data_IF_081523881675
#
_entry.id   IF_081523881675
#
_cell.length_a   1.000
_cell.length_b   1.000
_cell.length_c   1.000
_cell.angle_alpha   90.00
_cell.angle_beta   90.00
_cell.angle_gamma   90.00
#
_symmetry.space_group_name_H-M   'P 1'
#
loop_
_entity.id
_entity.type
_entity.pdbx_description
1 polymer ?
#
# COMPACT_ATOMS: atom_id res chain seq x y z
N UNK A 1 -33.79 -0.86 -4.42
CA UNK A 1 -32.55 -2.23 -4.73
C UNK A 1 -31.74 -1.17 -5.51
N UNK A 2 -30.32 -0.72 -4.29
CA UNK A 2 -29.46 0.17 -4.85
C UNK A 2 -28.61 -0.70 -6.19
N UNK A 3 -28.94 -0.55 -7.41
CA UNK A 3 -27.64 -0.90 -8.27
C UNK A 3 -26.39 0.19 -8.90
N UNK A 4 -25.75 -0.29 -9.16
CA UNK A 4 -24.64 0.45 -9.12
C UNK A 4 -23.29 -0.15 -10.65
N UNK A 5 -23.38 0.45 -11.44
CA UNK A 5 -22.80 -0.76 -12.60
C UNK A 5 -21.02 -0.37 -12.23
N UNK A 6 -20.18 -1.12 -12.48
CA UNK A 6 -18.94 -1.36 -12.19
C UNK A 6 -18.09 -1.27 -13.54
N UNK A 7 -17.18 -0.31 -14.20
CA UNK A 7 -16.20 -0.13 -15.17
C UNK A 7 -14.89 -0.75 -15.17
N UNK A 8 -14.07 -1.22 -15.56
CA UNK A 8 -12.86 -1.53 -16.05
C UNK A 8 -12.07 -0.28 -16.58
N UNK A 9 -11.08 0.08 -15.67
CA UNK A 9 -10.53 1.44 -16.25
C UNK A 9 -8.76 0.84 -16.46
N UNK A 10 -8.93 0.84 -17.93
CA UNK A 10 -7.95 0.69 -19.24
C UNK A 10 -6.79 1.79 -18.91
N UNK A 11 -7.22 2.90 -18.69
CA UNK A 11 -6.31 4.08 -19.05
C UNK A 11 -5.27 4.10 -18.53
N UNK A 12 -5.00 3.21 -16.84
CA UNK A 12 -3.83 3.30 -16.57
C UNK A 12 -2.50 2.43 -16.42
N UNK A 13 -1.68 2.28 -17.76
CA UNK A 13 -0.86 1.24 -18.06
C UNK A 13 0.85 1.87 -17.77
N UNK A 14 1.21 0.96 -16.58
CA UNK A 14 2.89 0.79 -16.71
C UNK A 14 3.66 1.72 -15.97
N UNK A 15 3.16 1.95 -15.12
CA UNK A 15 4.14 2.59 -13.91
C UNK A 15 4.65 2.22 -13.01
N UNK A 16 5.57 1.15 -13.15
CA UNK A 16 6.26 0.54 -13.21
C UNK A 16 7.32 1.17 -11.83
N UNK A 17 7.39 0.99 -10.58
CA UNK A 17 8.63 1.47 -9.25
C UNK A 17 9.77 0.96 -9.68
N UNK A 18 11.07 0.76 -9.64
CA UNK A 18 11.80 0.09 -9.82
C UNK A 18 12.35 -0.34 -8.43
N UNK A 19 12.44 0.48 -7.02
CA UNK A 19 12.87 -0.12 -5.91
C UNK A 19 11.52 -0.48 -5.54
N UNK A 20 10.77 -1.28 -6.16
CA UNK A 20 9.24 -2.36 -5.50
C UNK A 20 9.41 -3.24 -5.83
N UNK A 21 9.27 -4.45 -5.53
CA UNK A 21 8.91 -5.75 -5.95
C UNK A 21 7.79 -5.70 -7.49
N UNK A 22 7.67 -6.29 -8.17
CA UNK A 22 7.03 -6.26 -9.33
C UNK A 22 5.71 -7.03 -8.83
N UNK A 23 6.28 -8.11 -7.69
CA UNK A 23 5.06 -8.97 -7.61
C UNK A 23 3.78 -8.14 -6.35
N UNK A 24 4.38 -7.14 -5.86
CA UNK A 24 3.33 -6.34 -5.36
C UNK A 24 2.89 -4.73 -5.86
N UNK A 25 3.26 -4.75 -7.09
CA UNK A 25 3.15 -3.65 -8.02
C UNK A 25 1.85 -4.51 -8.31
N UNK A 26 0.51 -3.25 -8.58
CA UNK A 26 -0.10 -3.45 -9.89
C UNK A 26 0.29 -3.05 -10.99
N UNK A 27 -0.24 -3.60 -12.50
CA UNK A 27 0.14 -2.81 -13.64
C UNK A 27 -0.05 -0.80 -13.62
N UNK A 28 -0.62 -0.28 -12.59
CA UNK A 28 -0.93 1.18 -12.55
C UNK A 28 -0.01 1.32 -11.22
N UNK A 29 0.83 1.03 -10.88
CA UNK A 29 2.01 1.25 -10.15
C UNK A 29 1.43 1.14 -8.26
N UNK A 30 0.45 0.66 -8.28
CA UNK A 30 -0.08 0.50 -6.78
C UNK A 30 -0.13 -0.31 -5.99
N UNK A 31 0.31 -0.35 -4.74
CA UNK A 31 0.82 -1.69 -3.71
C UNK A 31 -0.63 -1.09 -2.39
N UNK A 32 -0.63 -2.47 -1.66
CA UNK A 32 -1.06 -2.21 -0.46
C UNK A 32 -0.14 -2.97 0.46
N UNK A 33 -0.32 -1.74 1.83
CA UNK A 33 0.57 -2.42 2.61
C UNK A 33 -0.45 -2.61 3.80
N UNK A 34 -0.17 -3.37 4.75
CA UNK A 34 -1.54 -4.02 5.77
C UNK A 34 -0.13 -3.46 7.11
N UNK A 35 -0.98 -2.90 8.01
CA UNK A 35 -0.21 -2.65 9.09
C UNK A 35 -0.99 -2.74 10.47
N UNK A 36 -0.82 -3.52 11.47
CA UNK A 36 -1.35 -4.02 12.74
C UNK A 36 -1.52 -2.94 13.87
N UNK A 37 -1.94 -2.17 14.11
CA UNK A 37 -1.96 -0.97 14.73
C UNK A 37 -2.02 0.31 13.86
N UNK A 38 -1.89 1.46 14.62
CA UNK A 38 -1.99 2.68 14.19
C UNK A 38 -0.86 3.49 13.93
N UNK A 39 -0.93 4.01 12.68
CA UNK A 39 0.49 4.65 12.07
C UNK A 39 0.23 6.37 12.72
N UNK A 40 0.97 6.44 14.35
CA UNK A 40 1.26 7.95 14.15
C UNK A 40 2.48 8.83 13.88
N UNK A 41 2.45 9.73 13.02
CA UNK A 41 4.20 10.12 12.86
C UNK A 41 3.50 12.10 12.89
N UNK A 42 4.82 12.15 13.78
CA UNK A 42 4.66 13.90 13.78
C UNK A 42 5.51 14.55 12.75
N UNK A 43 6.05 13.98 11.41
CA UNK A 43 6.66 14.89 10.34
C UNK A 43 5.79 15.99 9.81
N UNK A 44 5.97 16.80 9.41
CA UNK A 44 5.90 18.07 8.37
C UNK A 44 5.13 17.85 8.00
N UNK A 45 3.89 18.40 7.28
CA UNK A 45 3.31 17.91 5.75
C UNK A 45 4.26 19.06 5.10
N UNK A 46 5.00 18.61 3.79
CA UNK A 46 5.47 19.65 2.68
C UNK A 46 4.74 19.27 1.40
N UNK A 47 4.05 20.53 0.57
CA UNK A 47 3.49 20.69 -0.11
C UNK A 47 2.37 19.44 -0.48
N UNK A 48 1.49 19.11 0.21
CA UNK A 48 0.86 18.37 0.08
C UNK A 48 0.76 16.94 0.36
N UNK A 49 2.48 16.15 0.37
CA UNK A 49 2.44 15.15 0.98
C UNK A 49 3.37 15.03 2.25
N UNK A 50 3.63 13.67 2.61
CA UNK A 50 4.12 13.76 3.76
C UNK A 50 4.98 12.27 3.85
N UNK A 51 6.71 12.77 4.31
CA UNK A 51 7.10 11.35 4.32
C UNK A 51 6.47 10.91 5.59
N UNK A 52 6.25 9.74 5.78
CA UNK A 52 6.22 9.23 7.09
C UNK A 52 7.32 7.92 7.07
N UNK A 53 8.17 7.65 6.74
CA UNK A 53 8.94 6.25 6.50
C UNK A 53 9.72 5.71 5.71
N UNK A 54 10.20 4.69 5.25
CA UNK A 54 11.06 3.78 4.26
C UNK A 54 10.57 2.32 4.11
N UNK A 55 10.76 1.97 3.43
CA UNK A 55 10.25 0.55 3.31
C UNK A 55 11.22 -0.04 2.24
N UNK A 56 12.01 -1.02 3.23
CA UNK A 56 13.61 -1.62 2.68
C UNK A 56 12.66 -3.37 1.95
N UNK A 57 12.95 -3.64 1.28
CA UNK A 57 12.71 -4.52 0.38
C UNK A 57 13.76 -6.08 0.24
N UNK A 58 13.64 -6.92 0.69
CA UNK A 58 15.03 -7.95 0.59
C UNK A 58 14.33 -9.51 0.13
N UNK A 59 13.77 -9.59 -1.47
CA UNK A 59 12.94 -11.10 -1.55
C UNK A 59 11.58 -10.88 -0.93
N UNK A 60 10.99 -11.77 -0.37
CA UNK A 60 9.47 -11.87 0.23
C UNK A 60 9.55 -10.87 1.39
N UNK A 61 10.89 -10.33 2.13
CA UNK A 61 10.94 -9.59 3.42
C UNK A 61 10.50 -8.57 3.20
N UNK A 62 10.52 -7.25 4.33
CA UNK A 62 10.07 -6.03 4.11
C UNK A 62 10.53 -5.30 5.50
N UNK A 63 11.40 -4.26 5.60
CA UNK A 63 11.34 -3.69 6.53
C UNK A 63 10.63 -2.48 6.86
N UNK A 64 9.92 -2.12 7.49
CA UNK A 64 9.11 -0.58 7.65
C UNK A 64 10.08 0.33 8.73
N UNK A 65 10.67 1.44 8.58
CA UNK A 65 10.94 2.62 9.52
C UNK A 65 10.08 3.85 9.29
N UNK A 66 9.05 3.64 10.49
CA UNK A 66 8.96 5.09 10.67
C UNK A 66 9.25 6.08 11.18
N UNK A 67 9.51 7.30 11.07
CA UNK A 67 10.13 8.35 11.54
C UNK A 67 11.33 8.39 11.90
N UNK A 68 11.99 7.14 11.21
CA UNK A 68 13.99 6.90 11.94
C UNK A 68 13.81 6.50 13.63
N UNK A 69 12.42 6.42 14.27
CA UNK A 69 12.71 5.79 15.46
C UNK A 69 11.85 4.35 15.46
N UNK A 70 10.83 3.73 14.91
CA UNK A 70 10.40 1.98 14.79
C UNK A 70 10.77 1.51 13.54
N UNK A 71 11.32 0.52 13.93
CA UNK A 71 11.36 -0.27 13.08
C UNK A 71 10.17 -1.32 12.99
N UNK A 72 9.89 -2.05 12.15
CA UNK A 72 8.53 -2.47 11.81
C UNK A 72 9.27 -3.91 10.94
N UNK A 73 9.08 -5.45 11.11
CA UNK A 73 9.32 -6.58 10.50
C UNK A 73 7.93 -6.58 9.62
N UNK A 74 8.11 -7.06 8.20
CA UNK A 74 7.35 -7.37 7.91
C UNK A 74 7.40 -7.95 6.61
N UNK A 75 6.39 -8.76 5.94
CA UNK A 75 6.71 -9.93 4.60
C UNK A 75 5.48 -9.63 3.36
N UNK A 76 5.74 -9.99 2.44
CA UNK A 76 5.23 -9.74 0.89
C UNK A 76 4.03 -10.69 1.27
N UNK A 77 2.76 -11.02 1.11
CA UNK A 77 1.89 -12.23 1.46
C UNK A 77 1.20 -12.15 -0.04
N UNK A 78 1.14 -13.12 -0.39
CA UNK A 78 -0.55 -13.40 -1.36
C UNK A 78 -1.56 -13.57 -0.53
N UNK A 79 -2.72 -13.00 -1.17
CA UNK A 79 -3.69 -12.82 -0.73
C UNK A 79 -4.66 -13.97 -0.80
N UNK A 80 -5.25 -14.50 -0.05
CA UNK A 80 -6.41 -15.60 -0.14
C UNK A 80 -7.22 -15.35 -1.09
N UNK A 81 -8.01 -14.01 -1.19
CA UNK A 81 -8.55 -14.00 -1.85
C UNK A 81 -8.11 -12.35 -2.32
N UNK A 82 -7.93 -12.64 -4.06
CA UNK A 82 -7.88 -11.16 -4.44
C UNK A 82 -8.92 -10.01 -4.61
N UNK A 83 -8.60 -8.58 -4.03
CA UNK A 83 -8.97 -7.74 -3.65
C UNK A 83 -9.29 -6.76 -4.86
N UNK A 84 -10.52 -6.22 -5.19
CA UNK A 84 -10.56 -5.29 -6.17
C UNK A 84 -10.65 -3.58 -5.33
N UNK A 85 -9.89 -3.30 -5.88
CA UNK A 85 -10.06 -1.31 -5.65
C UNK A 85 -10.82 -0.88 -6.61
N UNK A 86 -11.83 -0.24 -6.20
CA UNK A 86 -12.71 0.81 -6.82
C UNK A 86 -12.53 1.89 -6.46
N UNK A 87 -12.47 3.00 -7.32
CA UNK A 87 -12.99 4.54 -7.50
C UNK A 87 -14.24 5.04 -7.40
N UNK A 88 -15.17 5.29 -6.26
CA UNK A 88 -16.23 6.20 -6.69
C UNK A 88 -16.27 7.57 -7.14
N UNK A 89 -16.80 7.86 -7.83
CA UNK A 89 -16.69 9.23 -8.86
C UNK A 89 -17.91 9.94 -7.96
N UNK A 90 -18.20 11.04 -7.09
CA UNK A 90 -19.26 11.41 -6.22
C UNK A 90 -19.97 12.25 -7.10
N UNK A 91 -19.54 12.30 -8.44
CA UNK A 91 -20.74 13.37 -9.71
C UNK A 91 -21.13 12.23 -10.29
N UNK A 92 -20.60 10.58 -10.25
CA UNK A 92 -21.05 9.74 -11.20
C UNK A 92 -21.84 8.81 -10.06
N UNK A 93 -22.94 9.11 -9.45
CA UNK A 93 -24.13 8.43 -8.74
C UNK A 93 -23.86 6.85 -8.28
N UNK A 94 -23.70 6.68 -10.03
CA UNK A 94 -24.33 4.88 -10.27
C UNK A 94 -23.59 4.46 -11.00
N UNK A 95 -22.00 4.41 -10.93
CA UNK A 95 -20.72 4.25 -11.39
C UNK A 95 -19.89 3.97 -10.62
N UNK A 96 -19.01 3.08 -10.58
CA UNK A 96 -17.92 3.19 -10.00
C UNK A 96 -17.14 2.24 -11.16
N UNK A 97 -15.56 2.73 -10.58
CA UNK A 97 -14.64 2.64 -11.98
C UNK A 97 -13.65 1.06 -11.02
N UNK A 98 -13.78 -0.16 -11.10
CA UNK A 98 -12.46 -0.42 -11.11
C UNK A 98 -11.25 -0.29 -11.79
N UNK A 99 -9.96 -0.14 -10.70
CA UNK A 99 -9.08 0.77 -10.78
C UNK A 99 -8.11 -0.59 -10.67
N UNK A 100 -8.06 -1.30 -9.60
CA UNK A 100 -7.38 -2.46 -10.01
C UNK A 100 -7.65 -4.02 -9.27
N UNK A 101 -6.65 -5.25 -9.57
CA UNK A 101 -6.93 -6.14 -8.78
C UNK A 101 -5.99 -6.51 -8.17
N UNK A 102 -5.51 -6.25 -6.29
CA UNK A 102 -4.20 -6.62 -5.63
C UNK A 102 -4.67 -7.66 -5.19
N UNK A 103 -3.46 -8.35 -6.15
CA UNK A 103 -3.35 -9.96 -5.27
C UNK A 103 -1.85 -10.35 -4.26
N UNK A 104 -1.30 -9.47 -4.18
CA UNK A 104 -0.73 -9.34 -2.92
C UNK A 104 -0.40 -7.91 -1.95
N UNK A 105 0.03 -8.12 -1.03
CA UNK A 105 0.16 -6.78 0.31
C UNK A 105 1.40 -7.29 0.76
N UNK A 106 1.92 -5.87 1.25
CA UNK A 106 3.23 -6.39 2.38
C UNK A 106 2.68 -6.39 3.72
N UNK A 107 2.87 -7.13 4.68
CA UNK A 107 2.01 -6.91 5.58
C UNK A 107 3.25 -7.03 6.93
N UNK A 108 2.93 -5.99 8.02
CA UNK A 108 3.50 -5.60 9.00
C UNK A 108 2.72 -5.89 10.34
N UNK A 109 3.30 -7.03 10.69
CA UNK A 109 2.26 -7.56 11.60
C UNK A 109 2.62 -7.67 13.35
N UNK A 110 4.09 -7.81 13.76
CA UNK A 110 4.72 -7.81 14.54
C UNK A 110 4.93 -6.23 15.15
N UNK A 111 5.39 -6.52 16.15
CA UNK A 111 5.41 -5.03 17.25
C UNK A 111 6.53 -4.52 17.14
N UNK A 112 6.24 -3.09 16.86
CA UNK A 112 7.53 -2.19 16.32
C UNK A 112 8.77 -2.28 17.62
N UNK A 113 9.99 -2.25 16.71
CA UNK A 113 11.02 -2.59 17.74
C UNK A 113 11.72 -1.11 17.56
N UNK A 114 12.38 -0.69 18.78
CA UNK A 114 12.90 1.16 18.57
C UNK A 114 14.44 0.88 17.28
N UNK A 115 14.17 1.81 17.08
CA UNK A 115 15.85 1.73 16.18
C UNK A 115 16.59 1.91 16.98
N UNK A 116 18.13 1.48 17.00
CA UNK A 116 19.19 1.60 17.72
C UNK A 116 19.47 0.49 18.74
N UNK A 117 18.13 0.06 19.25
CA UNK A 117 18.34 -1.33 20.25
C UNK A 117 19.66 -2.34 20.51
N UNK A 118 20.08 -2.41 18.98
CA UNK A 118 21.41 -3.61 18.79
C UNK A 118 22.13 -2.69 18.48
N UNK A 119 22.39 -2.15 19.06
CA UNK A 119 24.16 -0.62 19.12
C UNK A 119 24.34 -0.81 20.84
#
# INVERSE_FOLDING_TARGET
MNVTSIFLDHSRQNDHVESVPEMIQTPSGMAIVEIQGEVVSKAHLEEGSRRVGTIEFAGKSAIMIIDGKQRMRGSIKKLDKPLGLLKMDPERRHQVDLIEIVTHKVSFTDIPEPVGADE
#
